data_IF_316327384805
#
_entry.id   IF_316327384805
#
_cell.length_a   1.000
_cell.length_b   1.000
_cell.length_c   1.000
_cell.angle_alpha   90.00
_cell.angle_beta   90.00
_cell.angle_gamma   90.00
#
_symmetry.space_group_name_H-M   'P 1'
#
loop_
_entity.id
_entity.type
_entity.pdbx_description
1 polymer ?
#
# COMPACT_ATOMS: atom_id res chain seq x y z
N UNK A 1 3.15 14.42 -24.62
CA UNK A 1 4.16 13.83 -24.04
C UNK A 1 4.11 13.14 -22.79
N UNK A 2 4.56 11.81 -22.87
CA UNK A 2 4.97 10.59 -21.23
C UNK A 2 6.05 10.56 -21.39
N UNK A 3 6.94 11.30 -20.55
CA UNK A 3 8.66 10.29 -20.48
C UNK A 3 8.68 9.34 -19.29
N UNK A 4 8.61 8.30 -19.63
CA UNK A 4 9.19 7.21 -18.35
C UNK A 4 10.19 6.71 -17.83
N UNK A 5 10.90 6.96 -16.68
CA UNK A 5 12.01 6.86 -16.66
C UNK A 5 12.15 5.62 -15.57
N UNK A 6 12.89 4.53 -15.47
CA UNK A 6 12.98 3.29 -14.83
C UNK A 6 11.83 2.52 -14.67
N UNK A 7 10.60 2.84 -15.01
CA UNK A 7 9.13 2.37 -14.79
C UNK A 7 9.35 1.33 -16.15
N UNK A 8 8.36 -0.45 -15.33
CA UNK A 8 8.14 -0.67 -16.31
C UNK A 8 6.96 -1.30 -16.98
N UNK A 9 5.77 -0.04 -16.25
CA UNK A 9 4.26 -0.07 -16.95
C UNK A 9 3.81 -0.81 -16.43
N UNK A 10 3.70 -1.37 -15.17
CA UNK A 10 2.82 -2.15 -14.51
C UNK A 10 1.02 -1.89 -14.91
N UNK A 11 0.26 -3.11 -13.84
CA UNK A 11 -1.30 -2.33 -14.51
C UNK A 11 -1.55 -1.31 -13.24
N UNK A 12 -0.53 -1.47 -12.49
CA UNK A 12 -0.61 0.04 -11.30
C UNK A 12 -0.69 1.46 -11.79
N UNK A 13 0.74 1.48 -13.01
CA UNK A 13 1.37 2.89 -13.41
C UNK A 13 0.23 2.91 -14.25
N UNK A 14 -0.32 1.94 -14.93
CA UNK A 14 -1.32 2.59 -16.24
C UNK A 14 -2.54 2.30 -16.31
N UNK A 15 -3.05 1.92 -15.09
CA UNK A 15 -4.70 1.62 -14.41
C UNK A 15 -5.19 0.72 -15.31
N UNK A 16 -3.92 -0.54 -15.91
CA UNK A 16 -4.62 -1.84 -16.56
C UNK A 16 -4.96 -1.29 -18.01
N UNK A 17 -3.78 -0.26 -18.41
CA UNK A 17 -3.90 0.26 -19.89
C UNK A 17 -5.38 0.85 -19.89
N UNK A 18 -5.64 1.70 -18.97
CA UNK A 18 -6.57 2.50 -19.37
C UNK A 18 -6.44 4.11 -19.01
N UNK A 19 -5.24 4.26 -18.96
CA UNK A 19 -4.46 5.52 -18.96
C UNK A 19 -3.79 5.96 -20.03
N UNK A 20 -3.81 7.22 -20.27
CA UNK A 20 -3.00 7.92 -21.52
C UNK A 20 -4.01 8.01 -22.58
N UNK A 21 -5.54 8.30 -22.35
CA UNK A 21 -6.44 8.30 -23.23
C UNK A 21 -6.29 8.95 -24.74
N UNK A 22 -5.77 9.57 -24.65
CA UNK A 22 -4.94 11.18 -25.95
C UNK A 22 -4.79 10.31 -27.17
N UNK A 23 -5.15 9.62 -27.99
CA UNK A 23 -4.77 8.92 -29.09
C UNK A 23 -3.46 9.20 -28.93
N UNK A 24 -3.26 10.59 -29.81
CA UNK A 24 -2.05 11.04 -30.03
C UNK A 24 -0.88 11.30 -28.94
N UNK A 25 -1.17 10.27 -27.77
CA UNK A 25 0.23 10.28 -26.74
C UNK A 25 1.53 9.98 -27.28
N UNK A 26 2.48 10.26 -27.09
CA UNK A 26 3.91 9.81 -27.76
C UNK A 26 4.32 9.32 -26.15
N UNK A 27 5.50 8.56 -26.06
CA UNK A 27 6.06 8.05 -24.94
C UNK A 27 7.74 7.92 -25.67
N UNK A 28 8.12 8.18 -24.56
CA UNK A 28 10.00 7.96 -24.32
C UNK A 28 10.79 7.64 -23.18
N UNK A 29 10.90 6.19 -23.02
CA UNK A 29 11.40 5.42 -22.32
C UNK A 29 12.20 5.53 -22.22
N UNK A 30 12.88 5.97 -20.53
CA UNK A 30 14.87 5.80 -20.25
C UNK A 30 14.58 4.15 -19.77
N UNK A 31 15.01 3.71 -20.12
CA UNK A 31 15.47 2.27 -18.78
C UNK A 31 16.93 1.60 -19.18
N UNK A 32 17.59 0.80 -18.62
CA UNK A 32 18.37 0.16 -18.63
C UNK A 32 17.78 -0.79 -19.29
N UNK A 33 17.10 -1.87 -19.55
CA UNK A 33 16.33 -2.67 -19.91
C UNK A 33 15.85 -2.64 -21.80
N UNK A 34 15.59 -3.19 -22.44
CA UNK A 34 15.60 -2.73 -23.56
C UNK A 34 13.98 -2.91 -23.45
N UNK A 35 13.95 -4.48 -23.05
CA UNK A 35 12.53 -4.60 -22.98
C UNK A 35 11.05 -3.83 -21.96
N UNK A 36 11.77 -3.18 -21.22
CA UNK A 36 10.74 -2.36 -21.09
C UNK A 36 11.35 -0.65 -21.31
N UNK A 37 12.00 -0.54 -22.02
CA UNK A 37 12.48 0.47 -22.78
C UNK A 37 11.39 0.60 -24.04
N UNK A 38 11.10 -0.68 -24.57
CA UNK A 38 10.41 -0.61 -25.59
C UNK A 38 8.51 -1.03 -25.66
N UNK A 39 8.17 -0.71 -24.15
CA UNK A 39 6.78 -0.68 -23.82
C UNK A 39 5.96 0.38 -24.28
N UNK A 40 4.69 0.71 -24.58
CA UNK A 40 3.99 1.53 -24.77
C UNK A 40 4.52 2.08 -26.66
N UNK A 41 5.12 1.30 -27.06
CA UNK A 41 5.66 1.92 -28.56
C UNK A 41 6.45 2.90 -28.66
N UNK A 42 7.47 2.68 -27.36
CA UNK A 42 7.65 4.17 -27.08
C UNK A 42 8.80 4.33 -27.86
N UNK A 43 9.24 5.93 -27.98
CA UNK A 43 11.10 5.95 -28.33
C UNK A 43 11.74 5.53 -27.29
N UNK A 44 12.57 4.61 -27.53
CA UNK A 44 13.78 3.96 -26.59
C UNK A 44 14.55 4.32 -26.47
N UNK A 45 15.09 4.91 -25.03
CA UNK A 45 15.98 5.59 -24.48
C UNK A 45 16.94 4.25 -23.39
N UNK A 46 18.10 3.38 -23.78
CA UNK A 46 18.34 2.35 -23.52
C UNK A 46 19.76 2.60 -22.87
N UNK A 47 19.60 3.59 -21.84
CA UNK A 47 20.83 3.94 -20.68
C UNK A 47 20.49 3.80 -19.49
N UNK A 48 20.98 3.98 -18.29
CA UNK A 48 21.14 4.90 -16.88
C UNK A 48 20.06 5.90 -16.83
N UNK A 49 19.45 5.82 -15.74
CA UNK A 49 18.64 7.02 -15.52
C UNK A 49 19.60 8.36 -15.35
N UNK A 50 20.04 8.15 -14.09
CA UNK A 50 20.89 9.05 -13.55
C UNK A 50 21.68 10.18 -15.27
N UNK A 51 22.31 9.25 -15.88
CA UNK A 51 23.22 9.82 -17.12
C UNK A 51 22.08 9.97 -18.07
N UNK A 52 20.99 9.55 -18.24
CA UNK A 52 20.22 10.11 -19.79
C UNK A 52 19.35 11.65 -18.64
N UNK A 53 18.97 11.66 -17.64
CA UNK A 53 18.78 12.36 -16.88
C UNK A 53 19.30 13.71 -16.89
N UNK A 54 20.52 13.79 -16.92
CA UNK A 54 21.94 14.82 -16.85
C UNK A 54 22.12 15.52 -18.18
N UNK A 55 21.54 14.49 -19.31
CA UNK A 55 22.23 14.73 -20.99
C UNK A 55 20.54 15.41 -20.99
N UNK A 56 19.54 14.95 -20.32
CA UNK A 56 18.40 15.63 -20.80
C UNK A 56 18.09 17.30 -20.41
N UNK A 57 18.54 17.27 -18.87
CA UNK A 57 18.79 18.98 -18.18
C UNK A 57 19.46 19.37 -19.14
N UNK A 58 20.66 19.08 -19.55
CA UNK A 58 21.82 19.97 -20.45
C UNK A 58 21.03 20.09 -21.55
N UNK A 59 20.19 19.51 -21.99
CA UNK A 59 19.30 19.90 -23.72
C UNK A 59 18.21 20.29 -23.25
N UNK A 60 17.56 20.44 -22.30
CA UNK A 60 16.59 20.84 -21.73
C UNK A 60 16.53 22.54 -21.42
N UNK A 61 17.59 22.66 -21.20
CA UNK A 61 18.07 24.25 -20.25
C UNK A 61 17.20 25.54 -20.12
N UNK A 62 16.86 25.63 -21.93
CA UNK A 62 16.57 26.74 -21.99
C UNK A 62 14.61 26.24 -21.96
N UNK A 63 14.28 24.85 -22.00
CA UNK A 63 13.29 24.95 -21.97
C UNK A 63 12.35 25.31 -20.73
N UNK A 64 11.16 25.61 -21.11
CA UNK A 64 10.12 25.94 -20.13
C UNK A 64 8.62 25.70 -20.45
N UNK A 65 7.91 25.30 -19.22
CA UNK A 65 6.43 25.29 -19.28
C UNK A 65 5.99 26.36 -19.48
N UNK A 66 4.67 25.80 -19.83
CA UNK A 66 3.87 27.32 -19.76
C UNK A 66 3.34 27.53 -18.42
N UNK A 67 2.78 28.60 -18.28
CA UNK A 67 2.37 28.50 -16.65
C UNK A 67 1.21 28.16 -16.44
N UNK A 68 0.05 27.74 -17.38
CA UNK A 68 -1.12 27.50 -16.87
C UNK A 68 -1.08 25.80 -16.97
N UNK A 69 -0.16 25.16 -17.06
CA UNK A 69 0.63 23.90 -16.68
C UNK A 69 1.19 23.93 -15.55
N UNK A 70 1.83 25.02 -14.74
CA UNK A 70 2.37 24.94 -13.42
C UNK A 70 1.16 25.16 -12.32
N UNK A 71 0.13 25.93 -12.99
CA UNK A 71 -1.18 26.54 -12.20
C UNK A 71 -1.81 25.28 -11.82
N UNK A 72 -1.97 24.65 -13.10
CA UNK A 72 -3.21 23.28 -12.94
C UNK A 72 -1.96 21.77 -12.14
N UNK A 73 -0.78 21.80 -11.88
CA UNK A 73 -0.15 20.98 -11.02
C UNK A 73 -0.39 21.40 -9.60
N UNK A 74 0.08 22.93 -9.19
CA UNK A 74 -0.12 23.41 -8.00
C UNK A 74 -2.11 23.31 -7.21
N UNK A 75 -3.04 23.42 -8.54
CA UNK A 75 -4.47 23.17 -7.86
C UNK A 75 -4.55 21.98 -7.65
N UNK A 76 -4.23 21.01 -8.74
CA UNK A 76 -3.87 19.06 -8.24
C UNK A 76 -3.47 18.43 -7.01
N UNK A 77 -2.44 19.06 -7.05
CA UNK A 77 -1.73 19.18 -5.44
C UNK A 77 -2.46 19.47 -4.05
N UNK A 78 -2.42 20.82 -4.18
CA UNK A 78 -3.64 21.00 -2.98
C UNK A 78 -5.11 20.20 -3.02
N UNK A 79 -5.33 19.94 -3.75
CA UNK A 79 -6.82 19.65 -3.79
C UNK A 79 -6.03 17.91 -2.97
N UNK A 80 -5.35 17.07 -3.42
CA UNK A 80 -5.01 15.73 -2.94
C UNK A 80 -4.56 15.75 -1.64
N UNK A 81 -3.65 17.14 -1.41
CA UNK A 81 -3.13 17.47 -0.12
C UNK A 81 -4.72 17.65 0.94
N UNK A 82 -6.06 18.15 0.50
CA UNK A 82 -6.84 18.36 1.15
C UNK A 82 -7.30 17.15 1.88
N UNK A 83 -7.68 15.98 0.56
CA UNK A 83 -8.33 14.62 0.36
C UNK A 83 -7.44 13.93 1.33
N UNK A 84 -6.02 14.08 1.61
CA UNK A 84 -5.18 13.48 2.62
C UNK A 84 -5.75 13.43 3.75
N UNK A 85 -5.28 14.93 4.48
CA UNK A 85 -5.70 16.14 5.58
C UNK A 85 -7.37 15.22 5.98
N UNK A 86 -7.95 15.09 5.09
CA UNK A 86 -9.58 14.50 5.42
C UNK A 86 -9.28 13.21 5.95
N UNK A 87 -8.57 12.36 5.23
CA UNK A 87 -8.31 10.87 5.90
C UNK A 87 -7.68 10.54 6.45
N UNK A 88 -6.55 11.85 7.16
CA UNK A 88 -5.86 11.07 8.42
C UNK A 88 -6.57 11.53 9.60
N UNK A 89 -7.80 12.48 9.67
CA UNK A 89 -8.24 12.82 10.85
C UNK A 89 -10.19 12.87 10.31
N UNK A 90 -10.73 11.31 10.16
CA UNK A 90 -11.83 11.26 9.75
C UNK A 90 -12.93 11.11 11.11
N UNK A 91 -12.38 10.86 12.24
CA UNK A 91 -13.21 10.74 13.76
C UNK A 91 -14.04 9.28 13.89
N UNK A 92 -13.43 8.29 12.74
CA UNK A 92 -14.21 6.97 12.13
C UNK A 92 -14.68 6.69 13.64
N UNK A 93 -15.44 5.59 13.96
CA UNK A 93 -15.92 4.82 14.80
C UNK A 93 -16.72 3.89 14.94
N UNK A 94 -16.93 2.83 15.27
CA UNK A 94 -16.34 2.78 16.70
C UNK A 94 -14.92 2.49 16.62
N UNK A 95 -14.15 1.95 15.84
CA UNK A 95 -13.05 1.27 15.58
C UNK A 95 -12.29 2.37 14.62
N UNK A 96 -11.09 2.59 14.56
CA UNK A 96 -10.46 3.47 13.86
C UNK A 96 -10.42 2.93 12.02
N UNK A 97 -10.96 4.11 11.50
CA UNK A 97 -9.81 3.96 10.42
C UNK A 97 -8.28 3.30 9.67
N UNK A 98 -7.63 2.63 8.95
CA UNK A 98 -6.22 2.46 9.11
C UNK A 98 -5.82 3.37 8.29
N UNK A 99 -6.48 4.75 7.88
CA UNK A 99 -5.95 5.77 7.26
C UNK A 99 -6.01 6.69 8.80
N UNK A 100 -5.99 6.84 9.44
CA UNK A 100 -6.02 7.75 10.50
C UNK A 100 -4.69 7.22 11.14
N UNK A 101 -4.47 6.24 11.61
CA UNK A 101 -3.10 5.39 11.87
C UNK A 101 -2.22 6.07 10.96
N UNK A 102 -2.16 6.06 10.01
CA UNK A 102 -1.27 6.47 8.74
C UNK A 102 -0.86 7.85 8.94
N UNK A 103 -1.76 8.77 9.33
CA UNK A 103 -1.73 10.21 9.48
C UNK A 103 -1.18 10.27 10.89
N UNK A 104 -1.52 9.38 11.77
CA UNK A 104 -0.74 9.58 13.21
C UNK A 104 0.84 9.38 13.01
N UNK A 105 0.90 8.21 12.30
CA UNK A 105 2.40 8.24 11.82
C UNK A 105 3.19 8.92 11.06
N UNK A 106 2.92 9.51 10.42
CA UNK A 106 3.27 10.49 9.30
C UNK A 106 3.56 11.95 10.07
N UNK A 107 2.66 12.07 11.37
CA UNK A 107 2.95 13.23 11.83
C UNK A 107 4.10 12.65 13.04
N UNK A 108 4.50 11.73 13.40
CA UNK A 108 5.26 11.20 14.10
C UNK A 108 6.37 11.18 14.16
N UNK A 109 6.49 10.28 12.41
CA UNK A 109 8.02 10.13 12.36
C UNK A 109 8.94 11.03 11.73
N UNK A 110 10.09 11.51 12.35
CA UNK A 110 10.92 11.80 11.70
C UNK A 110 11.33 11.61 10.27
N UNK A 111 12.29 12.33 9.38
CA UNK A 111 12.45 12.73 8.07
C UNK A 111 13.71 11.43 7.77
N UNK A 112 14.47 11.27 8.52
CA UNK A 112 15.21 9.96 8.75
C UNK A 112 14.81 8.82 9.15
N UNK A 113 13.71 8.76 9.69
CA UNK A 113 13.06 7.23 9.98
C UNK A 113 12.58 6.98 8.44
N UNK A 114 12.16 5.08 8.69
CA UNK A 114 11.50 4.74 7.77
C UNK A 114 10.61 3.45 8.11
N UNK A 115 9.53 3.73 7.56
CA UNK A 115 8.22 2.78 7.04
C UNK A 115 8.63 2.04 6.54
N UNK A 116 7.99 0.90 6.51
CA UNK A 116 7.97 -0.64 5.82
C UNK A 116 6.49 -1.44 5.72
N UNK A 117 6.40 -1.23 4.36
CA UNK A 117 4.87 -2.10 3.90
C UNK A 117 5.25 -3.06 3.05
N UNK A 118 4.14 -4.26 2.91
CA UNK A 118 4.59 -4.81 1.77
C UNK A 118 3.12 -5.42 0.86
N UNK A 119 2.11 -5.82 1.73
CA UNK A 119 1.06 -6.32 1.01
C UNK A 119 -0.52 -6.00 1.73
N UNK A 120 -1.58 -6.20 0.99
CA UNK A 120 -3.04 -6.01 1.48
C UNK A 120 -3.01 -4.59 0.94
N UNK A 121 -4.21 -4.01 1.73
CA UNK A 121 -4.98 -2.93 1.68
C UNK A 121 -3.93 -1.61 1.98
N UNK A 122 -2.87 -1.77 3.05
CA UNK A 122 -1.90 -0.80 3.21
C UNK A 122 -1.30 0.12 2.27
N UNK A 123 -0.72 -1.19 0.97
CA UNK A 123 0.25 -0.31 0.53
C UNK A 123 -0.30 0.52 -0.56
N UNK A 124 -1.62 0.37 -1.01
CA UNK A 124 -2.13 1.01 -1.80
C UNK A 124 -2.94 1.95 -1.40
N UNK A 125 -3.03 2.38 0.05
CA UNK A 125 -3.41 3.59 0.90
C UNK A 125 -2.42 4.54 1.18
N UNK A 126 -1.34 3.66 1.45
CA UNK A 126 -0.28 4.50 2.14
C UNK A 126 0.79 4.83 0.54
N UNK A 127 0.46 4.29 -0.68
CA UNK A 127 0.67 5.15 -1.98
C UNK A 127 0.13 6.80 -2.39
N UNK A 128 -1.10 6.38 -1.84
CA UNK A 128 -2.10 7.50 -2.21
C UNK A 128 -1.91 8.69 -0.98
N UNK A 129 -1.43 7.73 0.36
CA UNK A 129 -1.48 9.38 1.23
C UNK A 129 -0.39 9.35 1.69
N UNK A 130 0.80 8.80 2.29
CA UNK A 130 2.19 9.08 2.54
C UNK A 130 2.74 10.24 2.13
N UNK A 131 3.25 10.98 3.30
CA UNK A 131 3.98 12.17 2.48
C UNK A 131 5.19 12.06 3.16
N UNK A 132 6.17 11.22 1.95
CA UNK A 132 7.53 11.00 2.40
C UNK A 132 7.77 12.50 1.89
N UNK A 133 9.14 12.23 3.00
CA UNK A 133 10.04 13.57 3.18
C UNK A 133 11.67 13.43 3.16
N UNK A 134 11.75 12.56 2.92
CA UNK A 134 12.82 12.10 2.17
C UNK A 134 13.15 10.34 1.18
N UNK A 135 14.14 10.05 0.23
CA UNK A 135 13.63 9.56 -0.79
C UNK A 135 13.87 7.76 -0.32
N UNK A 136 14.61 7.70 1.47
CA UNK A 136 14.47 6.58 1.92
C UNK A 136 13.45 6.58 2.93
N UNK A 137 12.65 7.16 3.13
CA UNK A 137 11.68 6.97 4.47
C UNK A 137 10.89 5.94 3.78
N UNK A 138 10.22 5.82 3.24
CA UNK A 138 9.13 4.77 3.01
C UNK A 138 9.78 3.53 1.67
N UNK A 139 9.23 2.67 2.53
CA UNK A 139 9.81 0.99 1.69
C UNK A 139 8.86 -0.11 1.47
N UNK A 140 8.25 -0.05 0.14
CA UNK A 140 7.43 -1.07 0.18
C UNK A 140 8.20 -2.05 -0.68
N UNK A 141 7.64 -3.36 -0.43
CA UNK A 141 8.18 -4.63 -1.37
C UNK A 141 6.85 -4.59 -2.94
N UNK A 142 7.32 -4.15 -4.09
CA UNK A 142 5.93 -3.21 -4.66
C UNK A 142 5.60 -4.57 -5.49
N UNK A 143 7.09 -5.51 -6.66
CA UNK A 143 7.12 -6.04 -7.24
C UNK A 143 6.21 -7.14 -7.33
N UNK A 144 5.80 -7.85 -6.30
CA UNK A 144 5.05 -9.02 -6.14
C UNK A 144 4.18 -9.02 -5.19
N UNK A 145 4.36 -7.64 -4.06
CA UNK A 145 3.39 -7.94 -2.97
C UNK A 145 3.44 -9.31 -2.04
N UNK A 146 4.68 -9.41 -1.28
CA UNK A 146 4.99 -10.84 -0.96
C UNK A 146 4.59 -10.74 0.39
N UNK A 147 3.62 -11.20 1.21
CA UNK A 147 2.92 -11.30 2.16
C UNK A 147 3.86 -11.71 3.15
N UNK A 148 3.98 -11.21 4.52
CA UNK A 148 5.21 -11.49 5.46
C UNK A 148 6.49 -10.90 5.46
N UNK A 149 7.08 -10.35 4.11
CA UNK A 149 8.15 -9.54 4.09
C UNK A 149 8.10 -8.43 5.00
N UNK A 150 7.46 -8.11 5.45
CA UNK A 150 7.18 -6.90 6.43
C UNK A 150 8.11 -7.54 7.52
N UNK A 151 8.09 -8.20 8.17
CA UNK A 151 9.01 -8.27 9.63
C UNK A 151 10.27 -8.76 9.08
N UNK A 152 10.86 -9.58 8.47
CA UNK A 152 12.17 -9.57 8.15
C UNK A 152 12.74 -8.76 7.47
N UNK A 153 12.14 -7.93 6.54
CA UNK A 153 12.58 -6.34 6.31
C UNK A 153 13.10 -5.36 6.86
N UNK A 154 12.09 -4.63 7.73
CA UNK A 154 12.19 -4.30 9.12
C UNK A 154 13.34 -4.04 9.97
N UNK A 155 13.43 -5.72 10.28
CA UNK A 155 15.10 -6.49 10.65
C UNK A 155 16.52 -5.46 10.07
N UNK A 156 16.39 -5.84 8.66
CA UNK A 156 17.10 -5.85 7.31
C UNK A 156 17.19 -4.25 7.66
N UNK A 157 16.37 -3.49 7.34
CA UNK A 157 16.58 -1.95 7.46
C UNK A 157 17.02 -1.39 8.42
N UNK A 158 16.84 -2.13 9.97
CA UNK A 158 17.51 -1.35 10.84
C UNK A 158 18.82 -1.84 11.04
N UNK A 159 19.33 -3.54 10.40
CA UNK A 159 20.55 -4.03 10.01
C UNK A 159 21.81 -2.87 9.54
N UNK A 160 20.94 -2.38 8.31
CA UNK A 160 21.66 -1.59 7.21
C UNK A 160 22.01 0.40 7.53
N UNK A 161 20.28 0.56 8.63
CA UNK A 161 20.72 2.04 9.30
C UNK A 161 20.04 2.05 10.54
N UNK A 162 21.50 2.02 11.26
CA UNK A 162 21.03 1.36 12.90
C UNK A 162 20.55 3.09 13.65
N UNK A 163 21.08 3.94 13.07
CA UNK A 163 20.45 5.08 13.24
C UNK A 163 18.91 5.71 13.05
N UNK A 164 18.34 5.55 12.44
CA UNK A 164 17.17 5.53 11.76
C UNK A 164 16.02 4.58 12.71
N UNK A 165 14.89 5.57 12.86
CA UNK A 165 13.58 4.52 13.82
C UNK A 165 13.35 3.82 12.71
N UNK A 166 12.89 2.72 12.67
CA UNK A 166 12.06 1.53 11.66
C UNK A 166 11.13 1.06 12.25
N UNK A 167 10.21 1.99 11.61
CA UNK A 167 8.55 1.19 11.72
C UNK A 167 7.93 0.34 10.89
N UNK A 168 7.20 -0.67 10.90
CA UNK A 168 6.82 -1.50 10.19
C UNK A 168 5.42 -1.57 10.42
N UNK A 169 4.49 -1.94 9.15
CA UNK A 169 3.25 -1.76 9.16
C UNK A 169 2.52 -3.11 8.45
N UNK A 170 1.93 -4.10 9.43
CA UNK A 170 1.86 -5.38 9.35
C UNK A 170 0.10 -5.68 9.51
N UNK A 171 -0.27 -6.08 8.52
CA UNK A 171 -1.39 -6.70 8.84
C UNK A 171 -2.16 -8.08 9.48
N UNK A 172 -3.21 -8.17 10.12
CA UNK A 172 -2.66 -9.30 10.54
C UNK A 172 -2.61 -10.72 9.95
N UNK A 173 -3.18 -11.07 8.80
CA UNK A 173 -3.59 -11.93 7.80
C UNK A 173 -1.64 -11.97 7.13
N UNK A 174 -0.56 -10.78 7.08
CA UNK A 174 0.41 -10.98 6.73
C UNK A 174 1.39 -11.79 7.69
N UNK A 175 0.80 -10.85 9.22
CA UNK A 175 1.75 -11.69 10.23
C UNK A 175 1.43 -12.98 10.34
N UNK A 176 0.38 -13.38 10.34
CA UNK A 176 0.65 -14.63 10.36
C UNK A 176 0.90 -15.72 9.45
N UNK A 177 1.81 -15.40 8.33
CA UNK A 177 2.57 -16.14 7.37
C UNK A 177 3.61 -16.23 7.71
N UNK A 178 4.31 -14.81 8.07
CA UNK A 178 6.13 -14.82 8.40
C UNK A 178 6.48 -14.17 10.01
N UNK A 179 5.55 -14.79 11.15
CA UNK A 179 6.35 -14.14 12.25
C UNK A 179 7.51 -14.35 13.05
N UNK A 180 8.29 -15.65 12.59
CA UNK A 180 9.27 -16.39 12.81
C UNK A 180 10.77 -15.51 13.12
N UNK A 181 10.63 -14.51 12.12
CA UNK A 181 12.09 -13.87 12.56
C UNK A 181 11.67 -12.44 13.62
N UNK A 182 10.76 -12.86 14.35
CA UNK A 182 10.67 -11.63 15.92
C UNK A 182 11.42 -12.48 16.54
N UNK A 183 11.80 -13.41 16.64
CA UNK A 183 12.87 -14.81 17.58
C UNK A 183 14.46 -14.18 17.32
N UNK A 184 14.28 -13.69 16.24
CA UNK A 184 15.87 -13.52 15.31
C UNK A 184 15.84 -11.55 16.10
N UNK A 185 14.88 -10.69 15.79
CA UNK A 185 14.87 -9.72 16.96
C UNK A 185 14.87 -9.58 18.09
N UNK A 186 14.11 -10.49 18.38
CA UNK A 186 14.71 -10.15 20.04
C UNK A 186 15.52 -10.37 20.94
N UNK A 187 16.35 -11.79 20.09
CA UNK A 187 17.48 -12.28 20.44
C UNK A 187 18.48 -11.49 20.10
N UNK A 188 18.59 -10.82 18.93
CA UNK A 188 19.76 -9.87 18.48
C UNK A 188 19.40 -8.29 19.06
N UNK A 189 18.09 -8.00 20.49
CA UNK A 189 17.90 -7.30 20.58
C UNK A 189 18.00 -5.74 19.31
N UNK A 190 17.00 -5.76 18.17
CA UNK A 190 17.19 -5.25 17.24
C UNK A 190 16.10 -4.43 17.19
N UNK A 191 15.97 -2.77 17.46
CA UNK A 191 15.15 -1.92 18.20
C UNK A 191 14.40 -1.83 16.76
N UNK A 192 13.36 -2.26 16.47
CA UNK A 192 11.49 -2.45 15.31
C UNK A 192 10.63 -1.79 16.60
N UNK A 193 9.95 -0.99 15.47
CA UNK A 193 8.50 -0.83 15.92
C UNK A 193 7.22 -1.15 14.70
N UNK A 194 6.63 -2.66 15.33
CA UNK A 194 5.97 -3.02 14.56
C UNK A 194 4.32 -2.74 14.97
N UNK A 195 3.55 -1.61 14.05
CA UNK A 195 2.28 -1.76 13.99
C UNK A 195 1.64 -2.47 13.62
N UNK A 196 0.99 -3.18 13.86
CA UNK A 196 -0.06 -4.29 13.78
C UNK A 196 -1.25 -3.65 13.09
N UNK A 197 -1.82 -3.88 12.49
CA UNK A 197 -3.49 -2.93 11.96
C UNK A 197 -4.00 -5.15 12.27
N UNK A 198 -4.63 -4.85 13.26
CA UNK A 198 -5.98 -6.41 13.00
C UNK A 198 -7.27 -5.77 12.32
N UNK A 199 -7.59 -6.42 11.35
CA UNK A 199 -9.31 -6.27 11.43
C UNK A 199 -9.90 -7.74 10.58
N UNK A 200 -8.92 -8.63 11.44
CA UNK A 200 -9.61 -10.03 11.10
C UNK A 200 -9.86 -10.60 9.84
N UNK A 201 -9.01 -10.07 8.96
CA UNK A 201 -9.05 -10.95 7.38
C UNK A 201 -7.59 -10.31 6.65
N UNK A 202 -8.14 -10.95 5.26
CA UNK A 202 -7.49 -10.52 4.27
C UNK A 202 -8.32 -9.23 3.40
N UNK A 203 -8.16 -8.21 4.22
CA UNK A 203 -9.34 -7.21 3.80
C UNK A 203 -8.90 -6.61 2.02
N UNK A 204 -8.11 -6.65 1.60
CA UNK A 204 -7.88 -5.74 0.32
C UNK A 204 -8.44 -7.07 -0.75
N UNK A 205 -8.32 -8.45 -0.42
CA UNK A 205 -8.60 -9.16 -1.47
C UNK A 205 -9.99 -9.47 -1.25
N UNK A 206 -10.33 -9.64 0.17
CA UNK A 206 -12.00 -9.56 0.68
C UNK A 206 -12.80 -8.18 -0.46
N UNK A 207 -12.47 -6.70 -0.60
CA UNK A 207 -12.81 -5.66 -0.71
C UNK A 207 -12.60 -6.11 -2.37
N UNK A 208 -11.65 -6.45 -2.87
CA UNK A 208 -12.11 -6.54 -4.51
C UNK A 208 -12.46 -7.67 -4.95
N UNK A 209 -13.19 -8.50 -4.35
CA UNK A 209 -13.95 -10.02 -4.74
C UNK A 209 -15.33 -9.19 -4.57
N UNK A 210 -15.74 -8.20 -3.25
CA UNK A 210 -16.97 -7.59 -3.19
C UNK A 210 -17.38 -6.71 -4.12
N UNK A 211 -16.45 -5.91 -4.82
CA UNK A 211 -16.16 -4.83 -5.83
C UNK A 211 -16.10 -5.47 -6.83
N UNK A 212 -16.29 -6.68 -7.23
CA UNK A 212 -16.78 -7.56 -8.64
C UNK A 212 -17.91 -8.15 -8.66
N UNK A 213 -18.95 -7.78 -7.58
CA UNK A 213 -20.12 -8.78 -7.24
C UNK A 213 -20.38 -10.13 -6.30
N UNK A 214 -18.59 -10.13 -6.59
CA UNK A 214 -18.51 -11.61 -5.57
C UNK A 214 -18.69 -11.32 -3.72
N UNK A 215 -18.79 -11.92 -2.97
CA UNK A 215 -19.05 -12.37 -1.45
C UNK A 215 -17.51 -12.32 -1.13
N UNK A 216 -17.22 -11.59 0.00
CA UNK A 216 -15.95 -11.92 0.90
C UNK A 216 -15.53 -13.44 1.25
N UNK A 217 -15.86 -14.40 0.44
CA UNK A 217 -15.35 -15.84 0.63
C UNK A 217 -14.29 -15.93 1.00
N UNK A 218 -13.56 -16.81 2.72
CA UNK A 218 -12.75 -17.24 2.63
C UNK A 218 -11.70 -16.10 2.93
N UNK A 219 -11.70 -15.18 2.98
CA UNK A 219 -11.05 -13.69 3.20
C UNK A 219 -11.41 -13.29 4.94
N UNK A 220 -12.15 -13.59 5.29
CA UNK A 220 -12.24 -12.90 6.62
C UNK A 220 -12.40 -14.28 7.80
N UNK A 221 -11.94 -14.33 8.86
CA UNK A 221 -11.65 -15.17 9.45
C UNK A 221 -12.75 -15.99 10.25
N UNK A 222 -13.54 -17.02 10.12
CA UNK A 222 -14.63 -17.15 10.56
C UNK A 222 -14.89 -18.91 10.89
N UNK A 223 -15.55 -18.74 12.04
CA UNK A 223 -16.39 -20.33 12.61
C UNK A 223 -16.56 -21.04 11.69
N UNK A 224 -16.34 -22.48 11.80
CA UNK A 224 -16.85 -23.32 10.67
C UNK A 224 -18.31 -23.17 11.15
N UNK A 225 -19.04 -23.31 10.28
CA UNK A 225 -20.37 -23.58 10.60
C UNK A 225 -21.10 -25.20 10.61
N UNK A 226 -22.46 -25.29 10.95
CA UNK A 226 -22.56 -26.83 10.46
C UNK A 226 -22.89 -27.03 9.10
N UNK A 227 -22.56 -28.53 9.03
CA UNK A 227 -23.04 -29.04 7.68
C UNK A 227 -22.16 -28.41 6.60
N UNK A 228 -20.37 -27.96 7.29
CA UNK A 228 -19.36 -27.67 6.68
C UNK A 228 -19.31 -26.62 5.28
N UNK A 229 -19.73 -25.55 6.46
CA UNK A 229 -20.69 -24.17 5.67
C UNK A 229 -19.71 -23.34 6.36
N UNK A 230 -19.04 -22.40 5.86
CA UNK A 230 -18.58 -21.14 6.86
C UNK A 230 -19.66 -20.41 7.03
N UNK A 231 -19.75 -19.94 8.79
CA UNK A 231 -20.79 -18.95 8.60
C UNK A 231 -20.54 -17.86 8.55
N UNK A 232 -21.23 -17.36 7.95
CA UNK A 232 -20.76 -16.19 7.41
C UNK A 232 -20.94 -15.29 7.99
N UNK A 233 -21.35 -15.34 9.10
CA UNK A 233 -22.16 -14.30 10.02
C UNK A 233 -20.86 -13.71 11.22
N UNK A 234 -20.13 -14.73 11.16
CA UNK A 234 -19.48 -14.90 13.26
C UNK A 234 -17.95 -14.56 12.36
N UNK A 235 -17.46 -13.48 12.54
CA UNK A 235 -15.63 -13.68 12.75
C UNK A 235 -15.30 -13.89 14.23
N UNK A 236 -14.18 -14.92 14.10
CA UNK A 236 -14.18 -15.24 15.09
C UNK A 236 -12.99 -14.38 15.66
N UNK A 237 -12.44 -14.03 17.00
CA UNK A 237 -11.64 -13.16 17.45
C UNK A 237 -10.17 -13.45 16.83
N UNK A 238 -10.15 -14.44 15.92
CA UNK A 238 -9.10 -14.81 15.23
C UNK A 238 -7.70 -15.74 16.59
N UNK A 239 -6.27 -15.29 15.90
CA UNK A 239 -5.35 -15.59 16.72
C UNK A 239 -5.10 -14.37 17.48
N UNK A 240 -4.92 -14.77 19.12
CA UNK A 240 -4.09 -13.81 19.63
C UNK A 240 -2.88 -13.11 19.56
N UNK A 241 -2.60 -12.38 17.96
CA UNK A 241 -1.68 -11.78 17.76
C UNK A 241 -0.59 -10.92 18.94
N UNK A 242 -1.34 -10.58 19.57
CA UNK A 242 -0.83 -9.57 20.86
C UNK A 242 0.21 -10.56 21.88
N UNK A 243 -0.91 -11.87 22.26
CA UNK A 243 0.01 -12.47 23.22
C UNK A 243 0.70 -13.37 22.60
N UNK A 244 0.63 -13.75 21.21
CA UNK A 244 1.83 -14.60 20.23
C UNK A 244 3.08 -13.54 20.25
N UNK A 245 2.84 -12.39 20.02
CA UNK A 245 3.77 -11.54 19.79
C UNK A 245 4.52 -11.15 20.92
N UNK A 246 4.47 -11.32 22.46
CA UNK A 246 4.84 -11.42 23.53
C UNK A 246 5.23 -12.70 23.85
N UNK A 247 5.06 -13.70 23.45
CA UNK A 247 5.26 -15.15 23.20
C UNK A 247 6.90 -14.95 22.64
N UNK A 248 7.43 -14.44 21.59
CA UNK A 248 8.45 -14.13 20.85
C UNK A 248 9.50 -13.60 21.78
N UNK A 249 8.62 -12.66 22.50
CA UNK A 249 9.78 -11.75 23.84
C UNK A 249 9.62 -9.87 23.28
N UNK A 250 8.50 -9.90 22.18
CA UNK A 250 8.32 -8.63 22.14
C UNK A 250 7.77 -7.56 23.56
N UNK A 251 7.90 -6.20 23.49
CA UNK A 251 7.23 -5.54 24.29
C UNK A 251 5.67 -5.17 23.57
N UNK A 252 4.75 -5.36 23.77
CA UNK A 252 3.29 -5.28 23.12
C UNK A 252 2.53 -4.56 23.76
N UNK A 253 2.50 -3.05 23.45
CA UNK A 253 1.50 -1.97 23.38
C UNK A 253 -0.33 -2.06 23.02
N UNK A 254 -1.32 -2.62 23.08
CA UNK A 254 -2.50 -2.66 22.95
C UNK A 254 -3.32 -1.48 22.81
N UNK A 255 -3.67 -0.92 21.85
CA UNK A 255 -4.46 0.22 22.08
C UNK A 255 -5.54 0.45 21.38
N UNK A 256 -6.43 1.41 21.68
CA UNK A 256 -8.03 1.26 20.82
C UNK A 256 -8.18 2.72 19.68
N UNK A 257 -7.90 3.41 20.76
CA UNK A 257 -8.05 4.57 19.62
C UNK A 257 -6.22 5.53 19.56
N UNK A 258 -6.80 6.49 18.15
CA UNK A 258 -5.28 7.00 17.87
C UNK A 258 -4.69 7.94 18.70
N UNK A 259 -5.64 8.44 19.83
CA UNK A 259 -4.98 9.40 20.82
C UNK A 259 -3.89 7.97 21.78
N UNK A 260 -4.72 7.62 22.08
CA UNK A 260 -3.29 5.73 22.58
C UNK A 260 -2.55 5.26 22.10
N UNK A 261 -2.75 5.51 20.62
CA UNK A 261 -1.53 4.54 19.48
C UNK A 261 -0.67 5.78 19.74
N UNK A 262 -1.30 7.42 19.54
CA UNK A 262 0.31 8.49 19.87
C UNK A 262 1.05 8.29 20.51
N UNK A 263 0.44 7.79 21.56
CA UNK A 263 1.05 7.94 23.26
C UNK A 263 2.15 6.33 23.04
N UNK A 264 1.19 5.37 22.58
CA UNK A 264 2.16 4.15 22.54
C UNK A 264 3.15 4.27 21.39
N UNK A 265 2.99 5.09 20.16
CA UNK A 265 3.98 5.31 19.46
C UNK A 265 4.99 6.00 20.40
N UNK A 266 4.78 7.14 20.91
CA UNK A 266 6.15 7.29 21.71
C UNK A 266 6.80 6.99 23.13
N UNK A 267 6.12 5.82 23.40
CA UNK A 267 6.47 4.89 24.46
C UNK A 267 7.46 4.31 23.31
N UNK A 268 7.15 3.58 22.82
CA UNK A 268 7.85 2.50 21.98
C UNK A 268 9.63 3.19 21.09
N UNK A 269 9.14 4.61 20.60
CA UNK A 269 10.23 5.47 20.05
C UNK A 269 11.11 5.64 21.57
N UNK A 270 11.28 5.60 22.58
CA UNK A 270 11.66 6.46 23.53
C UNK A 270 12.17 4.83 24.66
N UNK A 271 12.39 3.64 24.01
CA UNK A 271 12.70 2.22 24.40
C UNK A 271 13.72 2.07 23.45
N UNK A 272 14.23 1.13 24.05
CA UNK A 272 15.82 0.16 23.76
C UNK A 272 15.41 -0.80 23.12
N UNK A 273 13.84 -1.55 23.22
CA UNK A 273 13.43 -3.00 22.95
C UNK A 273 12.60 -3.04 21.73
N UNK A 274 12.95 -4.43 21.01
CA UNK A 274 11.57 -4.52 19.87
C UNK A 274 10.02 -4.56 20.57
N UNK A 275 9.02 -3.59 19.54
CA UNK A 275 7.85 -2.65 20.40
C UNK A 275 6.96 -3.52 19.19
N UNK A 276 5.71 -3.91 19.66
CA UNK A 276 4.37 -4.12 18.68
C UNK A 276 3.69 -3.02 19.34
N UNK A 277 2.88 -2.32 18.50
CA UNK A 277 1.83 -1.50 18.77
C UNK A 277 0.72 -2.43 17.95
N UNK A 278 -0.25 -2.64 18.84
CA UNK A 278 -0.94 -3.70 18.34
C UNK A 278 -2.64 -3.14 18.56
N UNK A 279 -3.06 -2.16 17.03
CA UNK A 279 -4.62 -1.56 16.80
C UNK A 279 -4.96 -2.11 16.51
N UNK A 280 -6.55 -2.59 17.20
CA UNK A 280 -7.54 -3.11 15.69
C UNK A 280 -8.51 -1.69 14.87
N UNK A 281 -8.61 -2.12 13.56
CA UNK A 281 -9.10 -0.77 12.83
C UNK A 281 -10.23 -1.85 11.77
N UNK A 282 -11.21 -0.72 11.19
CA UNK A 282 -12.62 -0.89 10.99
C UNK A 282 -12.35 -1.66 9.15
N UNK A 283 -12.76 -3.19 9.52
CA UNK A 283 -12.41 -3.84 7.76
C UNK A 283 -12.98 -3.42 7.08
N UNK A 284 -14.28 -2.50 7.05
CA UNK A 284 -14.98 -1.86 6.72
C UNK A 284 -14.27 -0.29 6.23
N UNK A 285 -13.29 0.03 7.21
CA UNK A 285 -12.94 1.81 6.71
C UNK A 285 -12.98 2.27 5.52
N UNK A 286 -13.32 3.76 5.44
CA UNK A 286 -13.00 4.31 4.32
C UNK A 286 -12.20 4.46 3.87
N UNK A 287 -12.01 4.52 1.94
CA UNK A 287 -10.63 4.23 1.40
C UNK A 287 -10.52 5.39 0.67
N UNK A 288 -8.82 5.78 0.90
CA UNK A 288 -8.86 7.24 0.13
C UNK A 288 -9.54 7.43 -0.98
N UNK A 289 -9.64 8.47 -1.68
CA UNK A 289 -10.40 9.68 -2.85
C UNK A 289 -9.36 9.16 -4.20
N UNK A 290 -9.89 8.83 -4.84
CA UNK A 290 -9.70 8.55 -6.14
C UNK A 290 -9.14 6.75 -6.64
N UNK A 291 -10.29 6.59 -7.81
CA UNK A 291 -9.80 4.87 -7.62
C UNK A 291 -9.58 5.07 -9.74
N UNK A 292 -8.76 4.60 -9.61
CA UNK A 292 -8.91 3.89 -11.31
C UNK A 292 -9.35 2.92 -11.66
N UNK A 293 -10.13 2.63 -12.81
CA UNK A 293 -10.26 1.36 -13.22
C UNK A 293 -8.58 -0.11 -13.32
N UNK A 294 -9.32 -1.27 -12.52
CA UNK A 294 -8.43 -2.50 -12.66
C UNK A 294 -9.06 -3.13 -13.26
N UNK A 295 -8.17 -4.39 -14.37
CA UNK A 295 -8.55 -5.01 -15.20
C UNK A 295 -8.51 -6.50 -13.89
N UNK A 296 -9.59 -6.55 -13.11
CA UNK A 296 -9.91 -7.76 -12.28
C UNK A 296 -11.14 -8.67 -13.14
N UNK A 297 -10.55 -9.58 -13.25
CA UNK A 297 -11.54 -10.61 -13.93
C UNK A 297 -12.65 -10.50 -13.51
N UNK A 298 -13.81 -10.77 -14.06
CA UNK A 298 -15.46 -11.26 -12.98
C UNK A 298 -15.70 -12.44 -13.73
N UNK A 299 -16.10 -13.54 -13.01
CA UNK A 299 -16.99 -14.76 -13.49
C UNK A 299 -18.05 -14.37 -14.34
N UNK A 300 -17.74 -15.32 -15.56
CA UNK A 300 -18.83 -15.39 -16.46
C UNK A 300 -19.99 -16.16 -16.34
N UNK A 301 -19.81 -16.87 -15.48
CA UNK A 301 -20.47 -17.93 -14.95
C UNK A 301 -20.96 -17.87 -13.21
N UNK A 302 -22.12 -17.29 -13.36
CA UNK A 302 -22.43 -17.14 -11.58
C UNK A 302 -23.54 -17.25 -11.79
N UNK A 303 -24.37 -17.96 -10.80
CA UNK A 303 -25.93 -17.82 -10.40
C UNK A 303 -26.31 -16.61 -9.61
N UNK A 304 -25.18 -15.47 -8.90
CA UNK A 304 -25.55 -14.73 -8.59
C UNK A 304 -25.79 -13.34 -9.51
N UNK A 305 -26.66 -12.65 -9.45
CA UNK A 305 -27.05 -11.41 -10.15
C UNK A 305 -25.99 -10.30 -10.16
N UNK A 306 -25.47 -10.21 -8.46
CA UNK A 306 -24.50 -9.13 -8.31
C UNK A 306 -23.06 -9.68 -9.39
N UNK A 307 -22.93 -10.63 -9.27
CA UNK A 307 -21.45 -11.06 -10.02
C UNK A 307 -22.22 -11.13 -11.54
N UNK A 308 -23.38 -11.20 -12.41
CA UNK A 308 -23.50 -10.98 -13.35
C UNK A 308 -23.70 -9.72 -14.04
N UNK A 309 -24.12 -8.93 -13.17
CA UNK A 309 -24.47 -7.34 -13.28
C UNK A 309 -22.41 -6.69 -13.57
N UNK A 310 -22.00 -7.59 -12.39
CA UNK A 310 -20.29 -7.15 -12.39
C UNK A 310 -19.83 -7.32 -13.25
N UNK A 311 -19.60 -8.84 -14.38
CA UNK A 311 -19.34 -8.88 -15.54
C UNK A 311 -19.90 -8.38 -16.49
N UNK A 312 -21.00 -8.31 -16.85
CA UNK A 312 -21.87 -7.10 -18.09
C UNK A 312 -20.65 -5.67 -17.76
N UNK A 313 -20.38 -5.33 -16.71
CA UNK A 313 -19.81 -3.76 -16.58
C UNK A 313 -18.48 -3.78 -16.52
N UNK A 314 -17.56 -4.99 -16.41
CA UNK A 314 -16.25 -5.82 -16.45
C UNK A 314 -16.00 -5.72 -17.98
N UNK A 315 -16.79 -6.48 -18.78
CA UNK A 315 -16.86 -6.27 -20.44
C UNK A 315 -16.91 -5.13 -21.22
N UNK A 316 -17.67 -4.27 -20.59
CA UNK A 316 -17.89 -2.70 -20.88
C UNK A 316 -16.67 -1.77 -20.79
N UNK A 317 -16.32 -1.88 -19.91
CA UNK A 317 -14.79 -1.12 -19.21
C UNK A 317 -13.79 -1.27 -19.30
N UNK A 318 -13.46 -2.76 -19.67
CA UNK A 318 -12.04 -3.40 -20.11
C UNK A 318 -12.32 -2.72 -21.87
N UNK A 319 -12.95 -2.20 -22.48
CA UNK A 319 -13.07 -1.54 -23.92
C UNK A 319 -12.17 -0.55 -24.22
N UNK A 320 -11.91 0.09 -22.96
CA UNK A 320 -10.72 1.48 -23.33
C UNK A 320 -9.81 1.22 -22.84
N UNK A 321 -9.19 -0.30 -22.93
CA UNK A 321 -7.97 -0.83 -22.82
C UNK A 321 -7.10 -0.43 -24.07
N UNK A 322 -5.85 0.29 -23.80
CA UNK A 322 -5.42 0.30 -25.25
C UNK A 322 -4.28 -1.23 -25.41
N UNK A 323 -4.75 -1.61 -26.97
CA UNK A 323 -3.73 -2.64 -27.27
C UNK A 323 -2.27 -2.06 -27.84
N UNK A 324 -1.14 -2.76 -27.42
CA UNK A 324 -0.19 -2.23 -28.38
C UNK A 324 -0.09 -3.59 -28.83
N UNK A 325 0.98 -3.25 -29.83
CA UNK A 325 1.35 -4.53 -31.00
C UNK A 325 2.36 -4.38 -30.95
#
# INVERSE_FOLDING_TARGET
LIIGVGTRYSDFTTASKTQFKNPDVKFVNINVTPFDAAKESAEMVVADAREALAALKEALADYRVEAAYSEEITAEKEAWLKATERCYHLDHGPLPAQTEVFGALNELMGEEDVVINAAGSMPGDLQALWQARSPLQYHVEYAFSCMGYEVPAAMGVKLARPEAEVVSIVGDGTYQMLPMELATVVQENIKVIYVLLQNYGFCSIGALSESRGSQRFGTKYRRRGEGSHLADEQVIDGVDIAANARSWGLDVLEVHTIAEFKEAYRQAEASDRPTMIHIETDLYGPNPPGSSWWDVPVSGVSELESTQRAYEEYLRDRKPQRHYL
#
